data_IF_387477886384
#
_entry.id   IF_387477886384
#
_cell.length_a   1.000
_cell.length_b   1.000
_cell.length_c   1.000
_cell.angle_alpha   90.00
_cell.angle_beta   90.00
_cell.angle_gamma   90.00
#
_symmetry.space_group_name_H-M   'P 1'
#
loop_
_entity.id
_entity.type
_entity.pdbx_description
1 polymer ?
#
# COMPACT_ATOMS: atom_id res chain seq x y z
N UNK A 1 -3.50 -18.89 13.18
CA UNK A 1 -3.05 -18.84 11.95
C UNK A 1 -1.60 -18.23 11.81
N UNK A 2 -0.41 -18.34 11.24
CA UNK A 2 0.94 -18.43 11.35
C UNK A 2 1.19 -16.93 11.44
N UNK A 3 1.93 -16.39 12.04
CA UNK A 3 2.23 -14.27 12.32
C UNK A 3 2.21 -14.14 10.68
N UNK A 4 3.67 -15.25 9.96
CA UNK A 4 3.72 -14.66 8.99
C UNK A 4 2.81 -14.61 7.46
N UNK A 5 1.82 -15.60 7.34
CA UNK A 5 0.58 -15.36 7.12
C UNK A 5 -0.44 -14.09 7.35
N UNK A 6 -0.61 -13.47 8.35
CA UNK A 6 -0.87 -12.60 8.87
C UNK A 6 -0.59 -11.02 8.31
N UNK A 7 1.10 -11.28 8.32
CA UNK A 7 1.52 -10.00 7.58
C UNK A 7 1.48 -10.29 6.01
N UNK A 8 1.61 -11.03 5.86
CA UNK A 8 1.42 -11.17 4.20
C UNK A 8 -0.25 -10.95 3.79
N UNK A 9 -1.13 -11.11 4.20
CA UNK A 9 -2.75 -10.93 4.06
C UNK A 9 -2.70 -9.24 4.62
N UNK A 10 -2.43 -8.38 5.25
CA UNK A 10 -2.26 -7.37 5.25
C UNK A 10 -1.51 -6.30 4.42
N UNK A 11 -0.37 -7.07 4.35
CA UNK A 11 0.31 -6.37 2.85
C UNK A 11 -0.60 -6.64 1.58
N UNK A 12 -0.92 -7.78 1.69
CA UNK A 12 -2.23 -7.64 0.16
C UNK A 12 -3.54 -6.97 -0.14
N UNK A 13 -3.92 -6.74 1.72
CA UNK A 13 -4.99 -5.83 1.88
C UNK A 13 -4.54 -4.53 1.26
N UNK A 14 -3.69 -4.03 1.42
CA UNK A 14 -2.90 -2.67 1.50
C UNK A 14 -2.98 -2.31 -0.01
N UNK A 15 -2.28 -3.56 -0.20
CA UNK A 15 -1.80 -3.44 -2.33
C UNK A 15 -2.92 -3.36 -3.03
N UNK A 16 -4.14 -3.44 -2.47
CA UNK A 16 -5.82 -3.70 -3.18
C UNK A 16 -6.17 -2.49 -2.57
N UNK A 17 -6.32 -1.73 -1.73
CA UNK A 17 -6.77 -0.72 -1.64
C UNK A 17 -6.06 0.52 -1.93
N UNK A 18 -4.63 0.15 -1.91
CA UNK A 18 -3.87 1.41 -2.84
C UNK A 18 -4.14 1.40 -4.57
N UNK A 19 -4.43 0.21 -4.92
CA UNK A 19 -4.78 -0.07 -6.50
C UNK A 19 -6.32 0.65 -6.73
N UNK A 20 -6.94 0.39 -6.06
CA UNK A 20 -8.56 0.90 -5.71
C UNK A 20 -8.64 2.62 -6.07
N UNK A 21 -7.51 3.16 -4.41
CA UNK A 21 -7.60 4.30 -4.48
C UNK A 21 -6.69 4.87 -5.75
N UNK A 22 -5.83 4.29 -6.39
CA UNK A 22 -5.00 5.14 -7.54
C UNK A 22 -6.12 5.14 -9.17
N UNK A 23 -6.22 3.76 -8.67
CA UNK A 23 -8.04 3.72 -10.05
C UNK A 23 -8.72 4.97 -9.62
N UNK A 24 -9.39 5.32 -8.65
CA UNK A 24 -10.24 6.66 -8.04
C UNK A 24 -9.77 7.82 -8.61
N UNK A 25 -8.10 7.76 -8.41
CA UNK A 25 -7.55 8.82 -8.57
C UNK A 25 -7.38 9.03 -10.24
N UNK A 26 -7.03 7.87 -11.31
CA UNK A 26 -7.29 7.51 -12.69
C UNK A 26 -8.57 8.58 -12.96
N UNK A 27 -9.63 8.15 -12.49
CA UNK A 27 -10.75 8.21 -13.15
C UNK A 27 -11.02 9.99 -13.27
N UNK A 28 -10.61 10.55 -11.48
CA UNK A 28 -10.90 11.84 -11.55
C UNK A 28 -9.59 12.73 -12.58
N UNK A 29 -8.71 12.27 -12.88
CA UNK A 29 -7.33 13.01 -13.91
C UNK A 29 -8.45 12.81 -15.48
N UNK A 30 -8.87 11.37 -15.86
CA UNK A 30 -9.54 11.63 -16.92
C UNK A 30 -11.34 11.79 -17.22
N UNK A 31 -11.45 11.74 -16.08
CA UNK A 31 -13.28 12.76 -16.03
C UNK A 31 -13.17 14.71 -16.04
N UNK A 32 -12.12 14.71 -14.55
CA UNK A 32 -12.55 16.05 -14.04
C UNK A 32 -10.97 16.84 -14.46
N UNK A 33 -9.95 16.11 -15.15
CA UNK A 33 -8.87 17.09 -15.80
C UNK A 33 -8.16 17.68 -14.52
N UNK A 34 -8.63 16.53 -13.20
CA UNK A 34 -7.33 17.03 -11.99
C UNK A 34 -6.20 16.61 -11.92
N UNK A 35 -5.45 17.30 -11.36
CA UNK A 35 -3.93 16.54 -11.43
C UNK A 35 -3.72 15.32 -10.94
N UNK A 36 -3.59 14.32 -12.00
CA UNK A 36 -3.25 12.39 -11.33
C UNK A 36 -2.61 12.91 -10.18
N UNK A 37 -1.31 13.77 -9.41
CA UNK A 37 -0.76 13.20 -8.33
C UNK A 37 -1.09 14.56 -7.60
N UNK A 38 -2.31 14.50 -6.96
CA UNK A 38 -2.76 15.47 -6.13
C UNK A 38 -2.22 15.41 -4.93
N UNK A 39 -2.49 15.64 -4.02
CA UNK A 39 -2.03 16.09 -2.24
C UNK A 39 -2.52 14.26 -1.87
N UNK A 40 -3.59 14.00 -2.14
CA UNK A 40 -4.06 12.60 -1.77
C UNK A 40 -3.51 11.21 -2.48
N UNK A 41 -3.07 11.33 -3.32
CA UNK A 41 -2.56 10.36 -4.16
C UNK A 41 -1.37 10.56 -3.99
N UNK A 42 -0.42 11.49 -3.95
CA UNK A 42 1.16 11.25 -2.77
C UNK A 42 0.97 10.73 -1.19
N UNK A 43 -0.16 11.40 -0.65
CA UNK A 43 -0.36 10.64 0.27
C UNK A 43 -0.82 9.37 0.77
N UNK A 44 -1.08 8.86 -0.43
CA UNK A 44 -1.86 7.50 -0.96
C UNK A 44 -0.45 6.35 -1.07
N UNK A 45 -0.02 6.95 -1.72
CA UNK A 45 1.09 6.04 -1.81
C UNK A 45 2.56 6.44 -0.77
N UNK A 46 2.42 7.18 -0.27
CA UNK A 46 3.06 7.28 1.33
C UNK A 46 2.73 6.53 1.94
N UNK A 47 1.58 6.48 2.58
CA UNK A 47 1.04 5.24 3.39
C UNK A 47 1.18 3.66 2.90
N UNK A 48 1.02 3.52 1.76
CA UNK A 48 1.55 2.16 0.82
C UNK A 48 2.96 1.74 1.47
N UNK A 49 3.74 3.03 0.96
CA UNK A 49 5.36 3.13 1.00
C UNK A 49 5.88 2.48 2.48
N UNK A 50 5.18 3.04 3.22
CA UNK A 50 5.10 2.91 4.70
C UNK A 50 4.65 2.11 5.11
N UNK A 51 3.60 1.23 4.88
CA UNK A 51 3.44 -0.12 4.74
C UNK A 51 4.02 -1.30 4.31
N UNK A 52 4.61 -1.08 3.28
CA UNK A 52 5.98 -2.03 2.31
C UNK A 52 7.18 -1.94 3.38
N UNK A 53 7.43 -1.06 3.81
CA UNK A 53 8.90 -0.50 4.72
C UNK A 53 8.60 -1.63 5.94
N UNK A 54 7.38 -1.32 6.53
CA UNK A 54 6.88 -1.94 8.22
C UNK A 54 6.85 -3.47 7.47
N UNK A 55 6.49 -3.82 6.50
CA UNK A 55 5.75 -5.64 6.16
C UNK A 55 7.28 -6.61 5.91
N UNK A 56 8.37 -5.45 5.43
CA UNK A 56 9.68 -6.24 5.05
C UNK A 56 10.29 -6.02 5.72
N UNK A 57 10.52 -5.21 7.17
CA UNK A 57 11.34 -5.29 8.67
C UNK A 57 10.66 -6.05 9.39
N UNK A 58 9.28 -6.63 9.66
CA UNK A 58 8.42 -7.61 10.24
C UNK A 58 8.77 -8.85 9.34
N UNK A 59 9.37 -9.34 8.14
CA UNK A 59 9.55 -10.38 7.61
C UNK A 59 10.94 -10.37 7.89
N UNK A 60 11.49 -9.51 7.96
CA UNK A 60 13.15 -9.46 7.92
C UNK A 60 13.30 -10.67 9.77
N UNK A 61 12.72 -9.46 10.23
CA UNK A 61 12.92 -9.62 11.65
C UNK A 61 12.46 -11.54 12.23
N UNK A 62 11.48 -11.57 11.18
CA UNK A 62 10.51 -12.57 11.44
C UNK A 62 11.81 -14.03 11.21
N UNK A 63 12.53 -13.75 9.96
CA UNK A 63 13.96 -14.51 9.36
C UNK A 63 15.01 -14.93 10.56
N UNK A 64 15.29 -14.11 11.15
CA UNK A 64 16.49 -13.84 11.73
C UNK A 64 16.30 -14.80 13.39
N UNK A 65 15.36 -14.75 13.25
CA UNK A 65 15.04 -16.03 14.38
C UNK A 65 15.64 -17.54 13.94
N UNK A 66 15.66 -17.78 13.15
CA UNK A 66 16.04 -19.26 12.14
C UNK A 66 17.62 -19.31 12.59
#
# INVERSE_FOLDING_TARGET
MKKRNLWRMIFTLSAMVTLIGLGFTAYNHFVFHQPFMNRTTKGLLSAFFLSLVMVAISLAKSNDKK
#
